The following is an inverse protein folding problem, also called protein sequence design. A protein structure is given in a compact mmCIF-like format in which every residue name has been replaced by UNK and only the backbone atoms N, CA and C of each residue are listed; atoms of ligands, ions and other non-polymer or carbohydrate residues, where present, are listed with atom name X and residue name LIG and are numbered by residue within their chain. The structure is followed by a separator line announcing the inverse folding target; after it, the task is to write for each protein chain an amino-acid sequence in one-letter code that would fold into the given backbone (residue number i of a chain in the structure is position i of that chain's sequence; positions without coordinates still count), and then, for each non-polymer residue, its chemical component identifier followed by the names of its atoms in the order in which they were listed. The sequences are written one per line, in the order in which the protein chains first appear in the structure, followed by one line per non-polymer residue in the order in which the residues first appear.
data_IF_660116283831
#
_entry.id   IF_660116283831
#
_cell.length_a   1.000
_cell.length_b   1.000
_cell.length_c   1.000
_cell.angle_alpha   90.00
_cell.angle_beta   90.00
_cell.angle_gamma   90.00
#
_symmetry.space_group_name_H-M   'P 1'
#
loop_
_entity.id
_entity.type
_entity.pdbx_description
1 polymer ?
#
# COMPACT_ATOMS: atom_id res chain seq x y z
N UNK A 1 10.43 -5.62 -4.34
CA UNK A 1 9.85 -4.34 -4.04
C UNK A 1 8.72 -4.71 -3.59
N UNK A 2 8.18 -4.31 -1.85
CA UNK A 2 7.08 -4.82 -0.94
C UNK A 2 5.88 -3.94 -1.41
N UNK A 3 4.75 -3.84 -1.01
CA UNK A 3 3.60 -3.28 -1.03
C UNK A 3 2.66 -3.61 -0.01
N UNK A 4 2.53 -2.46 0.66
CA UNK A 4 1.87 -2.24 2.00
C UNK A 4 0.25 -1.53 2.09
N UNK A 5 -0.37 -2.31 2.46
CA UNK A 5 -1.56 -0.78 2.54
C UNK A 5 -1.79 -0.01 4.41
N UNK A 6 -1.51 1.48 3.69
CA UNK A 6 -1.95 2.17 5.23
C UNK A 6 -2.65 1.77 6.06
N UNK A 7 -2.77 1.99 7.36
CA UNK A 7 -2.96 1.43 8.66
C UNK A 7 -3.34 0.16 8.84
N UNK A 8 -2.64 -0.65 8.67
CA UNK A 8 -2.18 -2.63 8.68
C UNK A 8 -0.89 -2.74 9.02
N UNK A 9 -0.92 -3.56 9.97
CA UNK A 9 0.32 -4.22 10.64
C UNK A 9 1.01 -4.97 9.58
N UNK A 10 2.47 -4.67 9.27
CA UNK A 10 2.95 -5.06 8.26
C UNK A 10 4.09 -6.36 8.47
N UNK A 11 3.86 -7.30 8.38
CA UNK A 11 4.44 -8.28 8.35
C UNK A 11 5.84 -7.94 7.51
N UNK A 12 7.26 -8.51 8.24
CA UNK A 12 8.07 -8.53 7.87
C UNK A 12 8.66 -9.67 7.83
N UNK A 13 9.15 -10.72 7.25
CA UNK A 13 9.57 -11.36 6.88
C UNK A 13 10.97 -11.78 6.18
N UNK A 14 12.24 -12.40 6.58
CA UNK A 14 13.57 -11.87 6.13
C UNK A 14 13.67 -14.01 6.37
N UNK A 15 14.17 -14.72 5.12
CA UNK A 15 14.55 -16.11 5.42
C UNK A 15 16.45 -15.94 4.80
N UNK A 16 17.03 -16.92 5.59
CA UNK A 16 18.42 -16.63 5.32
C UNK A 16 18.59 -17.89 4.87
N UNK A 17 18.50 -18.48 3.72
CA UNK A 17 19.29 -19.43 2.95
C UNK A 17 20.33 -19.87 2.23
N UNK A 18 21.13 -20.60 2.79
CA UNK A 18 22.81 -20.63 2.26
C UNK A 18 22.66 -21.22 0.55
N UNK A 19 24.12 -21.29 0.46
CA UNK A 19 24.26 -21.83 -0.96
C UNK A 19 24.02 -23.13 -1.22
N UNK A 20 24.14 -23.90 -0.19
CA UNK A 20 23.55 -25.59 0.04
C UNK A 20 22.20 -25.51 -0.16
N UNK A 21 20.98 -24.44 0.54
CA UNK A 21 19.82 -24.68 -0.01
C UNK A 21 19.27 -24.79 1.33
N UNK A 22 20.20 -24.89 2.66
CA UNK A 22 19.64 -25.00 4.02
C UNK A 22 19.59 -23.82 4.65
N UNK A 23 18.39 -23.66 5.66
CA UNK A 23 17.78 -22.65 6.03
C UNK A 23 18.67 -22.19 7.76
N UNK A 24 19.46 -21.14 7.57
CA UNK A 24 20.11 -20.44 8.43
C UNK A 24 19.21 -20.15 9.72
N UNK A 25 19.28 -20.30 10.80
CA UNK A 25 19.15 -20.32 12.22
C UNK A 25 20.01 -20.05 13.43
N UNK A 26 19.19 -19.21 14.17
CA UNK A 26 20.00 -18.73 15.75
C UNK A 26 20.98 -17.05 15.40
N UNK A 27 21.08 -16.71 13.66
CA UNK A 27 21.47 -15.30 13.46
C UNK A 27 20.25 -14.42 14.52
N UNK A 28 21.00 -13.30 14.43
CA UNK A 28 20.24 -12.05 15.82
C UNK A 28 19.97 -11.22 14.48
N UNK A 29 18.66 -10.98 13.99
CA UNK A 29 17.96 -10.42 12.75
C UNK A 29 17.61 -8.96 13.30
N UNK A 30 17.89 -8.18 13.23
CA UNK A 30 17.04 -7.09 13.21
C UNK A 30 16.93 -5.66 11.95
N UNK A 31 15.94 -4.65 11.97
CA UNK A 31 15.92 -3.55 11.25
C UNK A 31 15.68 -2.47 11.45
N UNK A 32 15.77 -1.35 10.53
CA UNK A 32 14.96 0.04 10.77
C UNK A 32 14.04 0.33 9.56
N UNK A 33 13.80 0.93 9.16
CA UNK A 33 12.68 2.09 8.26
C UNK A 33 13.09 3.23 8.16
N UNK A 34 13.49 3.87 6.73
CA UNK A 34 13.92 5.06 6.18
C UNK A 34 12.88 5.32 5.61
N UNK A 35 12.75 6.84 5.77
CA UNK A 35 12.03 7.84 4.28
C UNK A 35 13.02 7.12 2.79
N UNK A 36 12.18 7.06 1.54
CA UNK A 36 12.84 7.12 0.66
C UNK A 36 14.00 7.33 0.18
N UNK A 37 14.68 8.46 1.19
CA UNK A 37 16.11 9.23 0.68
C UNK A 37 17.48 8.33 1.66
N UNK A 38 16.54 7.46 2.54
CA UNK A 38 17.52 6.99 3.33
C UNK A 38 18.43 8.32 4.89
N UNK A 39 17.65 9.31 4.61
CA UNK A 39 18.02 10.19 5.62
C UNK A 39 16.90 10.38 6.84
N UNK A 40 16.16 10.10 7.01
CA UNK A 40 15.10 9.95 8.45
C UNK A 40 14.62 8.54 8.51
N UNK A 41 15.38 8.44 10.25
CA UNK A 41 14.61 7.18 10.65
C UNK A 41 13.02 7.08 11.10
N UNK A 42 12.28 6.51 10.17
CA UNK A 42 10.82 6.19 10.31
C UNK A 42 10.63 5.07 11.29
N UNK A 43 11.38 4.34 11.32
CA UNK A 43 11.13 2.89 12.13
C UNK A 43 12.46 2.79 13.03
N UNK A 44 12.47 2.91 14.68
CA UNK A 44 13.60 3.08 15.27
C UNK A 44 13.79 0.92 15.03
N UNK A 45 15.54 0.87 15.15
CA UNK A 45 15.57 -0.70 15.63
C UNK A 45 14.31 -1.63 16.49
N UNK A 46 14.33 -2.52 15.71
CA UNK A 46 13.59 -3.70 15.96
C UNK A 46 14.15 -5.12 15.89
N UNK A 47 14.05 -5.91 16.34
CA UNK A 47 14.38 -7.43 16.64
C UNK A 47 13.67 -8.35 15.71
N UNK A 48 13.27 -8.88 14.79
CA UNK A 48 12.78 -10.03 14.37
C UNK A 48 13.62 -11.39 14.80
N UNK A 49 12.25 -12.06 14.93
CA UNK A 49 11.97 -13.12 16.06
C UNK A 49 12.44 -14.54 15.10
N UNK A 50 12.81 -15.49 14.97
CA UNK A 50 12.82 -16.92 13.90
C UNK A 50 11.55 -17.18 14.10
N UNK A 51 10.49 -17.60 13.17
CA UNK A 51 9.47 -18.38 13.40
C UNK A 51 9.48 -19.81 12.71
N UNK A 52 9.50 -20.66 13.52
CA UNK A 52 9.42 -22.38 13.12
C UNK A 52 8.49 -22.55 11.92
N UNK A 53 7.40 -22.40 11.84
CA UNK A 53 5.95 -22.39 10.96
C UNK A 53 6.63 -21.75 9.48
N UNK A 54 7.23 -20.35 9.53
CA UNK A 54 7.10 -19.58 8.55
C UNK A 54 9.08 -19.99 8.03
N UNK A 55 9.64 -20.63 8.78
CA UNK A 55 10.99 -20.92 8.64
C UNK A 55 11.92 -19.37 7.87
N UNK A 56 11.76 -18.78 8.89
CA UNK A 56 12.18 -17.62 8.43
C UNK A 56 12.16 -15.80 9.58
N UNK A 57 12.92 -15.20 10.32
CA UNK A 57 12.82 -14.20 10.72
C UNK A 57 11.91 -13.48 10.49
N UNK A 58 10.43 -13.60 11.27
CA UNK A 58 9.50 -12.66 11.44
C UNK A 58 9.42 -11.77 12.42
N UNK A 59 8.89 -10.42 12.50
CA UNK A 59 8.40 -9.73 12.88
C UNK A 59 6.95 -9.16 12.48
N UNK A 60 5.80 -8.56 13.67
CA UNK A 60 4.50 -7.68 12.98
C UNK A 60 5.04 -6.45 13.38
N UNK A 61 5.13 -5.57 12.37
CA UNK A 61 5.25 -4.13 12.62
C UNK A 61 3.91 -3.62 13.02
N UNK A 62 4.13 -3.12 14.41
CA UNK A 62 2.50 -2.36 14.75
C UNK A 62 2.32 -1.13 14.43
N UNK A 63 2.17 -0.99 13.73
CA UNK A 63 1.81 1.00 13.00
C UNK A 63 1.51 1.70 14.22
N UNK A 64 0.41 1.56 14.95
CA UNK A 64 0.01 2.47 16.28
C UNK A 64 1.50 2.79 17.05
N UNK A 65 1.89 1.61 17.32
CA UNK A 65 3.08 1.89 18.21
C UNK A 65 4.28 2.13 17.61
N UNK A 66 4.49 1.44 16.51
CA UNK A 66 6.25 1.80 15.74
C UNK A 66 5.96 2.52 14.83
N UNK A 67 5.42 2.73 14.29
CA UNK A 67 5.40 3.43 12.95
C UNK A 67 4.17 5.21 13.20
N UNK A 68 4.65 5.79 13.96
CA UNK A 68 3.45 6.83 14.55
C UNK A 68 3.05 7.57 13.07
N UNK A 69 3.90 8.06 12.02
CA UNK A 69 3.20 8.32 11.14
C UNK A 69 3.73 7.71 9.78
N UNK A 70 2.02 6.99 9.25
CA UNK A 70 2.33 6.44 8.76
C UNK A 70 1.88 7.08 7.36
N UNK A 71 2.90 8.07 6.37
CA UNK A 71 2.71 8.51 5.09
C UNK A 71 3.05 7.30 3.95
N UNK A 72 1.58 8.12 2.82
CA UNK A 72 1.95 6.94 1.35
C UNK A 72 3.17 7.61 0.79
N UNK A 73 3.98 6.32 0.20
CA UNK A 73 5.14 6.34 -1.12
C UNK A 73 6.33 5.32 -0.46
N UNK A 74 7.16 5.35 -0.97
CA UNK A 74 8.76 4.86 -0.85
C UNK A 74 9.25 5.09 0.86
N UNK A 75 9.58 4.09 1.09
CA UNK A 75 10.85 4.11 2.58
C UNK A 75 11.61 2.47 1.98
N UNK A 76 12.48 2.79 2.82
CA UNK A 76 14.02 1.54 2.97
C UNK A 76 13.34 0.99 3.73
N UNK A 77 13.52 -0.58 4.19
CA UNK A 77 13.99 -1.29 5.04
C UNK A 77 15.70 -1.62 5.11
N UNK A 78 16.05 -1.58 5.98
CA UNK A 78 17.44 -2.27 6.24
C UNK A 78 17.09 -2.98 7.69
N UNK A 79 17.62 -4.53 6.87
CA UNK A 79 18.16 -5.60 7.78
C UNK A 79 19.53 -5.64 8.69
N UNK A 80 19.72 -5.76 9.29
CA UNK A 80 21.29 -5.85 10.40
C UNK A 80 21.39 -7.42 10.33
N UNK A 81 22.01 -8.47 10.38
CA UNK A 81 22.27 -9.30 10.40
C UNK A 81 23.47 -9.88 11.08
N UNK A 82 23.67 -10.98 12.00
CA UNK A 82 25.00 -11.11 12.86
C UNK A 82 24.81 -12.22 13.71
N UNK A 83 26.04 -13.15 13.85
CA UNK A 83 25.88 -14.24 14.66
C UNK A 83 25.96 -15.29 13.76
N UNK A 84 26.32 -15.16 12.58
CA UNK A 84 26.18 -16.11 11.37
C UNK A 84 27.09 -15.81 10.69
N UNK A 85 28.26 -16.66 9.87
CA UNK A 85 29.06 -16.34 8.64
C UNK A 85 28.43 -16.65 7.50
N UNK A 86 28.83 -16.45 6.40
CA UNK A 86 28.33 -16.31 4.78
C UNK A 86 26.74 -15.59 4.26
N UNK A 87 26.66 -14.70 5.50
CA UNK A 87 25.45 -13.80 5.04
C UNK A 87 25.88 -12.25 5.20
N UNK A 88 25.73 -11.18 3.99
CA UNK A 88 26.22 -9.78 4.41
C UNK A 88 25.10 -9.22 5.94
N UNK A 89 26.22 -8.42 6.33
CA UNK A 89 25.90 -7.80 7.50
C UNK A 89 24.41 -6.65 7.13
N UNK A 90 24.18 -6.30 6.27
CA UNK A 90 22.72 -5.50 5.95
C UNK A 90 22.72 -6.00 4.56
N UNK A 91 21.46 -6.14 4.83
CA UNK A 91 20.47 -6.07 3.28
C UNK A 91 19.09 -5.06 3.41
N UNK A 92 19.18 -4.66 1.85
CA UNK A 92 18.16 -2.95 1.70
C UNK A 92 17.60 -3.79 1.09
N UNK A 93 15.61 -3.37 1.19
CA UNK A 93 14.69 -3.67 0.58
C UNK A 93 13.79 -2.41 -0.06
N UNK A 94 13.26 -2.20 -0.86
CA UNK A 94 12.23 -1.31 -1.15
C UNK A 94 11.26 -1.40 -0.36
N UNK A 95 10.29 -0.87 0.26
CA UNK A 95 8.77 -0.91 0.69
C UNK A 95 7.99 0.38 -0.01
N UNK A 96 6.89 -0.07 0.06
CA UNK A 96 5.74 1.17 -0.70
C UNK A 96 4.83 0.72 0.35
N UNK A 97 4.15 2.41 0.57
CA UNK A 97 3.09 2.46 1.27
C UNK A 97 1.93 2.46 0.23
N UNK A 98 0.64 2.09 0.58
CA UNK A 98 -0.35 2.85 -0.26
C UNK A 98 -1.44 2.83 0.21
N UNK A 99 -2.38 3.51 -0.11
CA UNK A 99 -3.55 4.09 0.30
C UNK A 99 -4.90 2.72 0.78
N UNK A 100 -5.28 2.75 1.75
CA UNK A 100 -5.90 1.98 2.28
C UNK A 100 -7.57 1.47 1.46
N UNK A 101 -8.37 0.81 0.46
CA UNK A 101 -9.26 0.82 -0.25
C UNK A 101 -10.77 1.48 1.06
N UNK A 102 -12.03 2.20 0.77
CA UNK A 102 -13.00 2.29 0.95
C UNK A 102 -13.47 1.20 0.16
N UNK A 103 -13.99 0.05 0.99
CA UNK A 103 -15.16 -1.08 0.15
C UNK A 103 -15.26 -0.56 -1.17
N UNK A 104 -14.71 -2.31 -1.68
CA UNK A 104 -15.16 -2.07 -3.17
C UNK A 104 -13.42 -2.10 -4.10
N UNK A 105 -12.41 -1.74 -3.01
CA UNK A 105 -10.91 -1.35 -3.59
C UNK A 105 -10.80 0.22 -3.90
N UNK A 106 -11.50 0.89 -4.04
CA UNK A 106 -11.68 2.52 -4.03
C UNK A 106 -10.76 2.90 -3.21
N UNK A 107 -9.60 4.14 -3.30
CA UNK A 107 -9.11 4.51 -2.50
C UNK A 107 -10.76 5.67 -1.65
N UNK A 108 -9.80 6.73 -0.65
CA UNK A 108 -10.95 7.69 -0.16
C UNK A 108 -11.12 8.68 -1.05
N UNK A 109 -9.91 9.02 -1.66
CA UNK A 109 -9.64 9.90 -2.58
C UNK A 109 -10.45 9.59 -3.84
N UNK A 110 -10.39 8.38 -4.48
CA UNK A 110 -11.36 8.16 -5.51
C UNK A 110 -12.50 8.03 -5.55
N UNK A 111 -13.12 7.84 -4.19
CA UNK A 111 -14.65 7.73 -3.90
C UNK A 111 -14.95 9.67 -3.84
N UNK A 112 -14.41 9.89 -2.84
CA UNK A 112 -14.44 11.60 -3.02
C UNK A 112 -14.89 11.80 -4.12
N UNK A 113 -13.85 11.66 -5.49
CA UNK A 113 -14.42 12.92 -6.10
C UNK A 113 -15.04 12.19 -7.24
N UNK A 114 -15.62 10.87 -6.96
CA UNK A 114 -17.31 10.12 -7.59
C UNK A 114 -18.01 11.43 -6.68
N UNK A 115 -17.87 11.17 -5.38
CA UNK A 115 -19.23 12.30 -4.73
C UNK A 115 -19.19 13.68 -5.03
N UNK A 116 -17.79 13.98 -5.39
CA UNK A 116 -17.93 15.34 -5.56
C UNK A 116 -18.37 15.54 -7.30
N UNK A 117 -18.34 14.61 -8.14
CA UNK A 117 -18.62 14.77 -9.46
C UNK A 117 -20.17 14.76 -9.51
N UNK A 118 -20.81 14.33 -9.02
CA UNK A 118 -22.22 14.61 -8.95
C UNK A 118 -22.70 16.11 -7.93
N UNK A 119 -22.37 16.36 -6.65
CA UNK A 119 -22.40 17.61 -5.91
C UNK A 119 -21.89 18.44 -6.92
N UNK A 120 -21.04 18.61 -7.50
CA UNK A 120 -20.69 19.90 -8.58
C UNK A 120 -21.22 20.44 -9.44
N UNK A 121 -22.32 19.44 -9.99
CA UNK A 121 -23.50 18.92 -10.98
C UNK A 121 -22.74 19.82 -12.28
N UNK A 122 -21.63 19.25 -12.95
CA UNK A 122 -20.88 19.25 -13.92
C UNK A 122 -21.66 18.45 -14.84
N UNK A 123 -23.19 18.32 -15.11
CA UNK A 123 -23.45 17.13 -15.69
C UNK A 123 -23.81 17.44 -16.96
N UNK A 124 -23.49 16.68 -17.93
CA UNK A 124 -24.33 16.85 -19.25
C UNK A 124 -25.14 15.36 -20.51
N UNK A 125 -25.95 15.97 -20.80
CA UNK A 125 -27.02 14.60 -21.41
C UNK A 125 -26.71 14.92 -23.21
N UNK A 126 -26.27 13.64 -23.56
CA UNK A 126 -26.24 13.90 -24.89
C UNK A 126 -26.57 12.10 -25.14
N UNK A 127 -27.79 12.11 -26.08
CA UNK A 127 -29.18 11.18 -26.25
C UNK A 127 -29.40 10.62 -25.17
N UNK A 128 -28.94 9.50 -24.50
CA UNK A 128 -29.87 8.10 -23.37
C UNK A 128 -28.89 8.12 -22.69
N UNK A 129 -27.46 9.38 -22.72
CA UNK A 129 -26.18 9.09 -21.85
C UNK A 129 -26.37 10.52 -20.77
N UNK A 130 -26.34 10.35 -19.46
CA UNK A 130 -26.10 10.88 -18.21
C UNK A 130 -24.24 11.34 -17.96
N UNK A 131 -23.85 12.02 -18.07
CA UNK A 131 -22.48 12.42 -17.77
C UNK A 131 -22.15 13.38 -16.49
N UNK A 132 -21.67 12.97 -15.57
CA UNK A 132 -21.16 13.90 -14.35
C UNK A 132 -19.59 13.92 -14.46
N UNK A 133 -19.12 15.05 -14.55
CA UNK A 133 -17.67 15.51 -14.48
C UNK A 133 -17.05 16.09 -13.14
N UNK A 134 -15.68 15.23 -13.58
CA UNK A 134 -14.84 15.77 -12.15
C UNK A 134 -14.88 17.58 -11.79
N UNK A 135 -14.81 17.94 -10.70
CA UNK A 135 -14.39 19.26 -10.35
C UNK A 135 -13.88 20.23 -11.45
N UNK A 136 -12.71 19.68 -11.73
CA UNK A 136 -11.89 20.40 -13.43
C UNK A 136 -12.67 20.59 -14.61
N UNK A 137 -13.23 19.84 -14.68
CA UNK A 137 -14.42 19.57 -15.93
C UNK A 137 -13.58 18.65 -17.06
N UNK A 138 -12.45 18.44 -16.42
CA UNK A 138 -11.30 17.12 -17.18
C UNK A 138 -12.10 16.13 -18.02
N UNK A 139 -12.85 15.52 -17.36
CA UNK A 139 -13.06 13.57 -17.03
C UNK A 139 -14.09 13.39 -16.46
N UNK A 140 -14.73 12.33 -17.58
CA UNK A 140 -16.50 12.21 -16.76
C UNK A 140 -15.97 11.10 -16.20
N UNK A 141 -16.53 11.14 -14.93
CA UNK A 141 -16.55 10.51 -13.54
C UNK A 141 -17.16 9.34 -13.33
N UNK A 142 -18.51 10.09 -13.91
CA UNK A 142 -19.96 8.88 -13.60
C UNK A 142 -20.38 8.98 -15.32
N UNK A 143 -20.59 7.70 -16.18
CA UNK A 143 -21.53 8.00 -17.22
C UNK A 143 -22.80 6.90 -17.11
N UNK A 144 -23.83 7.55 -16.75
CA UNK A 144 -25.05 6.26 -16.78
C UNK A 144 -25.67 6.42 -18.26
N UNK A 145 -25.91 4.79 -18.53
CA UNK A 145 -26.59 4.99 -19.57
C UNK A 145 -28.46 5.29 -18.99
N UNK A 146 -29.24 5.29 -19.65
CA UNK A 146 -30.86 5.41 -19.77
C UNK A 146 -31.71 5.23 -20.76
N UNK A 147 -32.72 4.31 -20.65
CA UNK A 147 -34.01 4.08 -21.42
C UNK A 147 -34.60 5.85 -21.38
N UNK A 148 -35.51 5.40 -22.70
CA UNK A 148 -36.32 6.87 -23.46
C UNK A 148 -37.38 7.12 -22.27
N UNK A 149 -37.50 6.48 -20.77
CA UNK A 149 -38.52 7.28 -19.40
C UNK A 149 -37.08 7.65 -18.56
N UNK A 150 -36.35 7.70 -18.92
CA UNK A 150 -35.06 7.91 -17.82
C UNK A 150 -34.90 6.78 -16.80
N UNK A 151 -35.00 5.66 -16.72
CA UNK A 151 -34.37 4.71 -15.81
C UNK A 151 -33.29 3.83 -16.24
N UNK A 152 -32.54 4.15 -15.39
CA UNK A 152 -30.85 3.65 -15.46
C UNK A 152 -30.57 2.17 -16.01
N UNK A 153 -30.35 2.15 -17.21
CA UNK A 153 -29.54 0.47 -17.74
C UNK A 153 -28.19 0.37 -17.30
N UNK A 154 -27.29 1.47 -17.03
CA UNK A 154 -25.84 0.87 -16.65
C UNK A 154 -25.77 1.58 -16.10
N UNK A 155 -24.17 2.00 -15.46
CA UNK A 155 -23.55 3.06 -14.99
C UNK A 155 -22.34 2.70 -14.62
N UNK A 156 -21.34 3.09 -15.32
CA UNK A 156 -19.75 3.71 -15.28
C UNK A 156 -19.17 4.29 -14.58
N UNK A 157 -18.13 3.69 -13.70
CA UNK A 157 -17.63 5.06 -12.78
C UNK A 157 -16.09 4.75 -13.12
N UNK A 158 -15.94 6.39 -13.28
CA UNK A 158 -13.59 6.51 -13.70
C UNK A 158 -13.61 6.93 -12.18
N UNK A 159 -12.67 5.78 -11.61
CA UNK A 159 -12.19 6.34 -10.28
C UNK A 159 -10.75 6.65 -10.16
N UNK A 160 -10.38 6.62 -11.26
CA UNK A 160 -8.28 6.10 -11.48
C UNK A 160 -8.55 8.24 -10.98
N UNK A 161 -6.90 8.08 -11.04
CA UNK A 161 -7.05 9.97 -10.67
C UNK A 161 -5.79 10.15 -11.91
#
# INVERSE_FOLDING_TARGET
MFTFTKSKNIPLTLQLIKSDGTIEQGATVSYIIYDANASTIIVTQKSAIWNNNLQGYFDWLEVAADWQEQREGNYILRWSISGVAGFPETIVDNIQITPGGIEGNFTVTEFANIIFSILANKSSIINNIIKFRDYADTKDRITATVDNKGNRLSITIDCDD
#
